data_IF_973649526186
#
_entry.id   IF_973649526186
#
_cell.length_a   1.000
_cell.length_b   1.000
_cell.length_c   1.000
_cell.angle_alpha   90.00
_cell.angle_beta   90.00
_cell.angle_gamma   90.00
#
_symmetry.space_group_name_H-M   'P 1'
#
loop_
_entity.id
_entity.type
_entity.pdbx_description
1 polymer ?
#
# COMPACT_ATOMS: atom_id res chain seq x y z
N UNK A 1 23.71 16.41 26.13
CA UNK A 1 22.42 17.37 26.02
C UNK A 1 22.01 17.29 24.62
N UNK A 2 22.83 17.62 23.83
CA UNK A 2 22.53 17.76 21.79
C UNK A 2 21.96 16.75 21.38
N UNK A 3 22.00 15.43 21.84
CA UNK A 3 21.17 13.99 21.02
C UNK A 3 19.71 14.07 21.20
N UNK A 4 19.54 14.13 22.15
CA UNK A 4 18.23 14.66 22.71
C UNK A 4 16.77 15.36 22.35
N UNK A 5 17.56 16.41 21.56
CA UNK A 5 17.28 17.36 20.30
C UNK A 5 16.91 16.69 19.52
N UNK A 6 17.97 16.10 18.94
CA UNK A 6 17.81 15.36 17.61
C UNK A 6 16.91 14.56 17.20
N UNK A 7 16.99 13.57 18.75
CA UNK A 7 15.72 12.51 18.32
C UNK A 7 14.85 12.29 18.56
N UNK A 8 14.29 14.16 19.00
CA UNK A 8 12.84 14.52 19.28
C UNK A 8 12.18 15.47 18.07
N UNK A 9 13.12 16.11 17.33
CA UNK A 9 13.17 16.60 15.81
C UNK A 9 13.11 15.29 15.32
N UNK A 10 13.71 14.17 15.27
CA UNK A 10 13.48 13.09 14.63
C UNK A 10 12.03 12.45 14.61
N UNK A 11 11.33 12.45 15.71
CA UNK A 11 10.11 11.36 16.10
C UNK A 11 8.87 12.44 15.52
N UNK A 12 9.01 13.91 15.85
CA UNK A 12 8.25 14.68 14.91
C UNK A 12 8.50 14.65 14.08
N UNK A 13 9.42 14.78 13.34
CA UNK A 13 9.57 14.29 11.37
C UNK A 13 8.95 12.92 11.28
N UNK A 14 8.59 11.85 11.60
CA UNK A 14 8.39 10.49 11.35
C UNK A 14 6.83 10.71 11.20
N UNK A 15 6.38 11.45 12.67
CA UNK A 15 4.94 11.48 13.13
C UNK A 15 4.35 12.27 11.58
N UNK A 16 4.93 13.92 11.82
CA UNK A 16 4.98 14.35 10.73
C UNK A 16 4.52 14.00 8.93
N UNK A 17 5.46 13.49 9.06
CA UNK A 17 5.49 12.27 7.65
C UNK A 17 4.71 10.83 7.18
N UNK A 18 4.00 10.60 8.98
CA UNK A 18 2.80 9.88 9.05
C UNK A 18 1.66 10.69 8.62
N UNK A 19 1.27 11.86 9.06
CA UNK A 19 0.29 12.66 8.94
C UNK A 19 -0.21 13.03 7.11
N UNK A 20 1.76 13.51 6.13
CA UNK A 20 1.41 13.35 5.42
C UNK A 20 0.97 12.22 4.40
N UNK A 21 1.30 10.95 5.32
CA UNK A 21 1.52 9.54 4.70
C UNK A 21 -0.46 9.02 4.36
N UNK A 22 -1.13 9.74 5.75
CA UNK A 22 -2.32 9.54 5.68
C UNK A 22 -3.05 10.87 5.90
N UNK A 23 -3.01 12.01 5.44
CA UNK A 23 -4.06 12.62 5.06
C UNK A 23 -5.44 12.48 5.41
N UNK A 24 -6.19 12.33 6.23
CA UNK A 24 -7.21 12.12 6.67
C UNK A 24 -8.22 12.82 5.96
N UNK A 25 -8.76 12.36 4.95
CA UNK A 25 -9.98 12.71 3.80
C UNK A 25 -10.88 13.44 4.27
N UNK A 26 -11.21 14.15 5.10
CA UNK A 26 -12.38 14.40 4.92
C UNK A 26 -13.60 14.76 4.27
N UNK A 27 -14.13 13.52 4.32
CA UNK A 27 -15.18 13.05 3.17
C UNK A 27 -16.35 14.40 3.64
N UNK A 28 -16.43 15.40 3.12
CA UNK A 28 -17.37 16.43 3.48
C UNK A 28 -18.44 15.56 2.54
N UNK A 29 -19.38 14.56 2.90
CA UNK A 29 -20.56 14.09 2.68
C UNK A 29 -21.01 15.79 2.39
N UNK A 30 -21.28 16.04 1.10
CA UNK A 30 -22.05 17.40 0.32
C UNK A 30 -23.57 16.86 0.98
N UNK A 31 -24.06 17.22 2.11
CA UNK A 31 -25.28 17.68 2.10
C UNK A 31 -25.38 18.95 1.05
N UNK A 32 -25.37 19.17 -0.68
CA UNK A 32 -25.72 19.98 -1.12
C UNK A 32 -27.21 20.04 -0.98
N UNK A 33 -28.30 20.37 -0.36
CA UNK A 33 -29.39 21.09 -1.38
C UNK A 33 -30.18 20.24 -2.17
N UNK A 34 -31.53 19.27 -1.77
CA UNK A 34 -32.49 19.30 -2.50
C UNK A 34 -33.47 20.13 -2.38
N UNK A 35 -33.33 21.38 -3.72
CA UNK A 35 -34.41 22.62 -3.37
C UNK A 35 -34.03 22.98 -4.92
N UNK A 36 -34.05 22.10 -5.94
CA UNK A 36 -34.17 22.20 -7.19
C UNK A 36 -34.76 21.02 -8.01
N UNK A 37 -35.76 20.97 -8.39
CA UNK A 37 -36.54 21.77 -9.46
C UNK A 37 -37.87 21.53 -8.96
N UNK A 38 -38.90 21.96 -8.23
CA UNK A 38 -40.16 21.74 -8.58
C UNK A 38 -40.34 22.80 -9.65
N UNK A 39 -40.90 22.40 -10.16
CA UNK A 39 -41.33 23.81 -11.94
C UNK A 39 -41.00 22.87 -12.91
N UNK A 40 -42.17 22.33 -13.61
CA UNK A 40 -42.72 22.26 -15.07
C UNK A 40 -42.99 20.51 -15.12
N UNK A 41 -44.59 20.56 -14.97
CA UNK A 41 -45.23 18.95 -14.92
C UNK A 41 -46.56 20.08 -15.58
N UNK A 42 -46.81 20.93 -16.29
CA UNK A 42 -47.50 21.13 -17.36
C UNK A 42 -47.49 21.55 -18.37
N UNK A 43 -47.68 20.09 -19.20
CA UNK A 43 -48.16 20.35 -20.50
C UNK A 43 -46.57 19.51 -21.38
N UNK A 44 -45.89 18.33 -21.42
CA UNK A 44 -45.79 18.17 -22.72
C UNK A 44 -46.02 16.35 -22.77
N UNK A 45 -46.51 16.05 -23.13
CA UNK A 45 -46.77 14.03 -23.32
C UNK A 45 -46.77 14.01 -24.55
N UNK A 46 -45.34 13.45 -25.11
CA UNK A 46 -44.94 13.12 -26.21
C UNK A 46 -44.14 12.96 -26.59
N UNK A 47 -43.36 11.64 -26.86
CA UNK A 47 -41.60 11.06 -26.43
C UNK A 47 -41.07 11.43 -28.16
N UNK A 48 -40.09 11.81 -27.93
CA UNK A 48 -38.52 11.45 -29.26
C UNK A 48 -37.79 12.94 -29.21
N UNK A 49 -36.22 12.88 -29.45
CA UNK A 49 -35.71 13.77 -29.57
C UNK A 49 -34.27 14.60 -28.47
N UNK A 50 -33.49 14.18 -28.13
CA UNK A 50 -32.29 15.02 -27.14
C UNK A 50 -31.70 15.21 -28.52
N UNK A 51 -31.39 16.71 -28.60
CA UNK A 51 -30.11 17.19 -29.34
C UNK A 51 -29.13 17.25 -28.94
N UNK A 52 -27.82 17.09 -29.37
CA UNK A 52 -26.38 16.76 -29.16
C UNK A 52 -25.73 17.65 -28.19
N UNK A 53 -26.32 18.66 -27.52
CA UNK A 53 -25.48 19.05 -26.08
C UNK A 53 -25.75 18.89 -24.96
N UNK A 54 -26.24 18.00 -24.70
CA UNK A 54 -25.97 16.95 -23.61
C UNK A 54 -25.59 16.29 -23.00
N UNK A 55 -24.23 16.32 -23.74
CA UNK A 55 -22.88 15.40 -23.30
C UNK A 55 -23.08 15.97 -21.77
N UNK A 56 -23.21 14.39 -20.77
CA UNK A 56 -22.75 14.94 -19.54
C UNK A 56 -21.34 14.93 -19.60
N UNK A 57 -20.92 15.87 -19.52
CA UNK A 57 -19.54 15.81 -19.01
C UNK A 57 -19.17 15.65 -17.42
N UNK A 58 -19.11 14.14 -17.48
CA UNK A 58 -18.19 13.56 -16.35
C UNK A 58 -16.99 14.51 -15.29
N UNK A 59 -17.49 14.98 -14.45
CA UNK A 59 -16.65 16.01 -13.66
C UNK A 59 -14.75 15.22 -13.58
N UNK A 60 -14.38 15.32 -14.27
CA UNK A 60 -12.70 14.51 -14.14
C UNK A 60 -12.69 13.72 -12.91
N UNK A 61 -12.75 12.67 -12.80
CA UNK A 61 -12.85 12.11 -11.39
C UNK A 61 -11.15 12.22 -11.15
N UNK A 62 -10.36 12.51 -9.78
CA UNK A 62 -9.40 13.11 -9.78
C UNK A 62 -8.51 11.57 -10.41
N UNK A 63 -7.13 11.80 -10.97
CA UNK A 63 -6.86 10.57 -11.49
C UNK A 63 -6.05 9.78 -10.74
N UNK A 64 -6.62 8.92 -10.84
CA UNK A 64 -6.17 7.18 -10.36
C UNK A 64 -4.48 7.69 -10.49
N UNK A 65 -3.70 7.23 -9.25
CA UNK A 65 -2.53 7.24 -8.40
C UNK A 65 -2.20 6.22 -9.83
N UNK A 66 -1.27 6.20 -10.90
CA UNK A 66 -0.82 5.89 -12.04
C UNK A 66 -0.25 4.81 -11.78
N UNK A 67 -0.85 3.11 -12.59
CA UNK A 67 -0.43 2.04 -11.92
C UNK A 67 1.32 2.07 -11.66
N UNK A 68 1.92 2.85 -12.60
CA UNK A 68 3.41 2.90 -12.52
C UNK A 68 3.68 3.19 -11.13
N UNK A 69 3.29 4.40 -10.59
CA UNK A 69 3.94 4.99 -9.31
C UNK A 69 3.45 3.94 -8.26
N UNK A 70 2.45 3.11 -8.36
CA UNK A 70 1.91 1.86 -7.31
C UNK A 70 2.84 0.57 -7.45
N UNK A 71 3.58 0.38 -8.32
CA UNK A 71 4.56 -0.05 -8.58
C UNK A 71 6.09 0.03 -8.09
N UNK A 72 6.00 1.30 -8.13
CA UNK A 72 6.91 2.10 -7.19
C UNK A 72 7.29 2.21 -5.85
N UNK A 73 5.96 2.30 -5.91
CA UNK A 73 5.59 1.81 -4.03
C UNK A 73 5.48 0.86 -3.60
N UNK A 74 5.32 -0.35 -4.07
CA UNK A 74 5.65 -1.50 -4.00
C UNK A 74 7.42 -1.51 -3.69
N UNK A 75 7.82 -1.65 -4.92
CA UNK A 75 9.15 -1.95 -4.64
C UNK A 75 10.08 -0.57 -4.15
N UNK A 76 9.99 0.24 -3.21
CA UNK A 76 10.60 1.24 -2.29
C UNK A 76 9.89 0.78 -1.21
N UNK A 77 8.84 -0.01 -1.10
CA UNK A 77 8.18 -0.63 0.12
C UNK A 77 8.61 -1.92 0.77
N UNK A 78 8.94 -2.89 -0.21
CA UNK A 78 9.51 -4.07 -0.22
C UNK A 78 11.19 -3.73 0.03
N UNK A 79 11.89 -2.72 -0.79
CA UNK A 79 13.39 -2.21 -0.28
C UNK A 79 13.53 -1.95 1.07
N UNK A 80 12.85 -1.07 1.65
CA UNK A 80 12.23 -0.37 3.49
C UNK A 80 12.28 -1.54 3.96
N UNK A 81 11.29 -2.68 3.13
CA UNK A 81 11.31 -4.06 4.68
C UNK A 81 12.65 -4.80 4.77
N UNK A 82 13.64 -4.88 3.93
CA UNK A 82 14.59 -5.40 4.15
C UNK A 82 15.62 -4.67 4.96
N UNK A 83 15.62 -3.12 4.88
CA UNK A 83 15.95 -2.45 5.83
C UNK A 83 15.72 -3.03 7.37
N UNK A 84 14.67 -2.89 7.76
CA UNK A 84 13.52 -2.69 9.10
C UNK A 84 13.82 -4.41 9.51
N UNK A 85 13.57 -4.58 8.87
CA UNK A 85 13.66 -6.39 9.10
C UNK A 85 14.96 -6.92 9.23
N UNK A 86 15.99 -6.52 8.89
CA UNK A 86 17.41 -6.43 9.19
C UNK A 86 18.18 -6.03 10.65
N UNK A 87 17.15 -4.52 10.58
CA UNK A 87 17.83 -4.18 11.44
C UNK A 87 17.49 -4.71 12.85
N UNK A 88 16.56 -5.44 13.31
CA UNK A 88 16.17 -6.33 14.35
C UNK A 88 17.18 -7.01 14.76
N UNK A 89 18.33 -7.40 13.97
CA UNK A 89 19.74 -7.81 14.11
C UNK A 89 20.67 -7.28 14.90
N UNK A 90 20.35 -6.06 14.86
CA UNK A 90 21.64 -4.79 15.69
C UNK A 90 21.01 -4.37 16.39
N UNK A 91 21.73 -4.49 17.87
CA UNK A 91 20.91 -3.76 19.00
C UNK A 91 21.31 -2.31 18.84
N UNK A 92 22.24 -1.87 18.22
CA UNK A 92 22.87 -0.29 17.88
C UNK A 92 22.10 0.12 17.65
N UNK A 93 21.01 -0.32 16.57
CA UNK A 93 19.70 0.03 15.85
C UNK A 93 18.53 0.49 16.85
N UNK A 94 18.31 1.91 16.90
CA UNK A 94 17.14 2.45 18.10
C UNK A 94 16.01 1.96 17.47
N UNK A 95 15.30 1.27 18.17
CA UNK A 95 14.32 0.81 17.89
C UNK A 95 13.04 1.73 17.32
N UNK A 96 13.11 2.80 17.55
CA UNK A 96 12.45 3.76 16.91
C UNK A 96 12.93 4.40 15.71
N UNK A 97 13.89 3.88 15.51
CA UNK A 97 14.14 3.85 14.03
C UNK A 97 13.21 2.85 13.38
N UNK A 98 13.65 1.49 13.74
CA UNK A 98 13.28 0.54 13.02
C UNK A 98 11.34 0.26 12.92
N UNK A 99 10.50 1.35 13.87
CA UNK A 99 9.42 1.26 13.81
C UNK A 99 9.10 2.44 13.10
N UNK A 100 9.62 3.43 13.09
CA UNK A 100 9.32 4.59 11.50
C UNK A 100 9.65 4.02 10.33
N UNK A 101 10.64 3.17 10.13
CA UNK A 101 10.74 2.38 8.74
C UNK A 101 10.02 1.73 8.17
N UNK A 102 9.00 0.86 9.57
CA UNK A 102 8.14 -0.26 9.71
C UNK A 102 6.99 0.51 8.75
N UNK A 103 6.71 1.53 10.13
CA UNK A 103 5.37 2.27 9.33
C UNK A 103 5.08 2.71 8.28
N UNK A 104 6.44 3.35 7.74
CA UNK A 104 6.93 4.00 5.99
C UNK A 104 6.88 3.28 5.12
N UNK A 105 7.49 1.84 5.17
CA UNK A 105 7.15 0.46 4.87
C UNK A 105 5.63 0.03 4.19
N UNK A 106 5.04 0.27 5.22
CA UNK A 106 3.61 -0.39 5.02
C UNK A 106 2.52 0.73 4.36
N UNK A 107 3.11 1.69 4.60
CA UNK A 107 2.23 2.96 3.83
C UNK A 107 2.20 2.73 2.49
N UNK A 108 3.51 2.81 2.36
CA UNK A 108 3.75 2.64 0.52
C UNK A 108 3.19 1.66 -0.01
N UNK A 109 2.84 0.79 0.64
CA UNK A 109 2.01 -0.85 0.40
C UNK A 109 1.06 -0.46 0.57
N UNK A 110 0.44 0.06 1.15
CA UNK A 110 -0.88 0.78 1.53
C UNK A 110 -1.90 1.65 0.13
N UNK A 111 -0.89 2.83 -0.38
CA UNK A 111 -0.64 3.38 -1.31
C UNK A 111 -0.90 2.79 -2.75
N UNK A 112 -0.03 1.36 -2.79
CA UNK A 112 0.37 0.43 -3.99
C UNK A 112 -1.01 0.12 -4.29
N UNK A 113 -1.83 -0.96 -2.86
CA UNK A 113 -3.24 -1.69 -3.00
C UNK A 113 -4.19 -0.99 -3.52
N UNK A 114 -4.40 0.35 -3.47
CA UNK A 114 -5.36 1.28 -3.98
C UNK A 114 -5.35 1.10 -5.34
N UNK A 115 -4.31 0.61 -6.15
CA UNK A 115 -4.17 0.71 -7.74
C UNK A 115 -3.75 -0.48 -8.13
N UNK A 116 -3.33 -1.77 -7.48
CA UNK A 116 -2.84 -2.89 -7.92
C UNK A 116 -4.14 -3.48 -6.76
N UNK A 117 -4.36 -4.77 -7.25
CA UNK A 117 -4.96 -6.19 -6.32
C UNK A 117 -3.97 -6.46 -5.15
N UNK A 118 -4.96 -6.45 -4.40
CA UNK A 118 -4.03 -6.80 -2.70
C UNK A 118 -3.21 -8.17 -2.58
N UNK A 119 -3.71 -9.25 -3.54
CA UNK A 119 -3.26 -10.11 -3.26
C UNK A 119 -1.72 -10.60 -4.35
N UNK A 120 -1.77 -9.64 -5.49
CA UNK A 120 -0.78 -9.11 -6.24
C UNK A 120 0.24 -8.32 -5.29
N UNK A 121 -0.15 -7.22 -4.81
CA UNK A 121 1.27 -6.28 -4.04
C UNK A 121 1.34 -7.51 -2.21
N UNK A 122 0.80 -7.90 -2.32
CA UNK A 122 1.09 -8.52 -1.25
C UNK A 122 2.24 -9.81 -1.45
N UNK A 123 1.88 -10.51 -2.57
CA UNK A 123 3.25 -11.23 -2.73
C UNK A 123 4.36 -11.13 -3.84
N UNK A 124 4.24 -9.84 -4.15
CA UNK A 124 5.35 -8.98 -4.64
C UNK A 124 6.23 -8.82 -3.84
N UNK A 125 5.72 -8.05 -2.17
CA UNK A 125 6.18 -7.75 -1.13
C UNK A 125 7.11 -8.75 -0.36
N UNK A 126 6.31 -9.30 -0.03
CA UNK A 126 6.77 -10.69 0.87
C UNK A 126 7.71 -11.51 -0.17
N UNK A 127 7.77 -11.33 -1.33
CA UNK A 127 8.85 -12.20 -2.32
C UNK A 127 9.97 -11.58 -2.41
N UNK A 128 10.40 -10.02 -2.01
CA UNK A 128 11.16 -9.22 -2.07
C UNK A 128 11.79 -9.24 -0.83
N UNK A 129 10.82 -8.71 0.45
CA UNK A 129 11.22 -9.12 1.30
C UNK A 129 12.14 -10.37 2.17
N UNK A 130 11.64 -11.56 0.95
CA UNK A 130 12.49 -12.58 1.49
C UNK A 130 13.45 -13.10 0.65
N UNK A 131 13.81 -12.79 -0.63
CA UNK A 131 14.71 -12.77 -1.39
C UNK A 131 16.00 -11.78 -0.64
N UNK A 132 15.64 -10.79 -0.64
CA UNK A 132 16.43 -9.55 0.15
C UNK A 132 17.03 -9.50 1.24
N UNK A 133 16.29 -9.93 2.61
CA UNK A 133 16.67 -10.84 3.72
C UNK A 133 18.27 -11.81 3.75
N UNK A 134 17.14 -12.76 2.38
CA UNK A 134 18.53 -14.18 2.61
C UNK A 134 19.43 -13.66 1.69
N UNK A 135 19.83 -12.42 0.89
CA UNK A 135 20.89 -12.04 0.34
C UNK A 135 21.30 -11.07 1.06
N UNK A 136 21.17 -10.43 2.01
CA UNK A 136 21.58 -9.25 2.63
C UNK A 136 22.21 -10.55 4.25
N UNK A 137 21.66 -11.43 4.57
CA UNK A 137 22.11 -12.56 6.05
C UNK A 137 23.52 -12.92 4.91
N UNK A 138 23.29 -13.29 3.46
CA UNK A 138 24.44 -13.99 3.00
C UNK A 138 25.59 -13.21 3.02
N UNK A 139 25.26 -12.08 2.83
CA UNK A 139 26.11 -10.34 2.26
C UNK A 139 27.26 -10.35 3.88
N UNK A 140 26.44 -10.46 4.90
CA UNK A 140 26.85 -10.26 6.31
C UNK A 140 27.50 -11.22 6.86
N UNK A 141 26.54 -12.69 7.27
CA UNK A 141 27.29 -13.69 7.70
C UNK A 141 28.81 -13.88 6.77
N UNK A 142 28.97 -13.39 5.09
CA UNK A 142 30.27 -14.26 4.36
C UNK A 142 29.93 -15.28 3.96
N UNK A 143 29.17 -16.17 4.48
CA UNK A 143 28.82 -17.63 4.21
C UNK A 143 27.43 -18.10 4.49
N UNK A 144 26.55 -18.88 3.34
CA UNK A 144 25.13 -19.22 3.49
C UNK A 144 25.13 -20.55 4.52
N UNK A 145 24.70 -20.82 5.19
CA UNK A 145 24.32 -22.17 5.73
C UNK A 145 23.20 -22.92 4.76
N UNK A 146 23.88 -23.94 4.06
CA UNK A 146 22.68 -24.48 3.48
C UNK A 146 21.39 -24.99 3.69
N UNK A 147 22.08 -25.45 5.20
CA UNK A 147 20.46 -25.83 6.04
C UNK A 147 19.29 -24.90 6.36
N UNK A 148 19.40 -23.41 6.84
CA UNK A 148 18.62 -22.17 6.42
C UNK A 148 18.31 -22.00 5.05
N UNK A 149 18.61 -22.20 4.18
CA UNK A 149 17.91 -21.88 2.49
C UNK A 149 17.11 -23.01 2.55
N UNK A 150 17.35 -24.58 3.08
CA UNK A 150 16.86 -25.05 2.96
C UNK A 150 15.57 -25.00 3.48
N UNK A 151 15.14 -24.98 5.04
CA UNK A 151 14.10 -24.23 5.47
C UNK A 151 13.18 -23.68 4.96
N UNK A 152 14.41 -22.43 4.44
CA UNK A 152 13.25 -21.55 3.67
C UNK A 152 12.71 -21.77 2.46
N UNK A 153 13.49 -22.52 1.52
CA UNK A 153 12.55 -23.25 0.65
C UNK A 153 11.41 -24.31 1.08
N UNK A 154 11.69 -25.42 2.06
CA UNK A 154 10.96 -25.96 2.69
C UNK A 154 9.49 -24.99 2.92
N UNK A 155 9.69 -23.74 3.75
CA UNK A 155 8.74 -22.80 4.31
C UNK A 155 7.87 -22.56 2.84
N UNK A 156 8.33 -22.18 1.53
CA UNK A 156 7.72 -21.67 0.79
C UNK A 156 7.10 -22.37 -0.19
N UNK A 157 7.56 -23.79 0.13
CA UNK A 157 6.77 -25.10 -0.53
C UNK A 157 5.58 -25.20 0.10
N UNK A 158 5.73 -25.22 1.67
CA UNK A 158 4.23 -24.94 2.44
C UNK A 158 2.98 -24.03 2.03
N UNK A 159 3.80 -23.12 1.66
CA UNK A 159 3.00 -21.78 1.40
C UNK A 159 2.04 -21.84 0.27
N UNK A 160 3.30 -22.69 -1.08
CA UNK A 160 2.80 -22.78 -2.18
C UNK A 160 1.35 -23.95 -2.35
N UNK A 161 1.73 -24.58 -1.42
CA UNK A 161 1.05 -25.70 -1.16
C UNK A 161 -0.34 -25.66 -0.67
N UNK A 162 -0.26 -24.98 0.40
CA UNK A 162 -1.39 -24.32 1.19
C UNK A 162 -2.59 -23.40 -0.02
N UNK A 163 -1.79 -22.60 -0.73
CA UNK A 163 -2.79 -21.91 -1.67
C UNK A 163 -2.98 -22.98 -3.18
N UNK A 164 -2.28 -24.34 -3.59
CA UNK A 164 -3.08 -25.45 -3.80
C UNK A 164 -4.19 -25.55 -3.44
N UNK A 165 -4.29 -25.80 -2.34
CA UNK A 165 -5.59 -26.50 -1.70
C UNK A 165 -6.53 -25.71 -0.90
N UNK A 166 -6.18 -24.53 -1.27
CA UNK A 166 -7.69 -23.40 -1.01
C UNK A 166 -8.31 -23.19 -2.15
N UNK A 167 -7.63 -23.83 -3.26
CA UNK A 167 -8.63 -23.38 -4.86
C UNK A 167 -9.89 -23.84 -5.00
N UNK A 168 -10.31 -24.91 -3.91
CA UNK A 168 -11.97 -26.16 -4.43
C UNK A 168 -13.36 -24.38 -4.33
N UNK A 169 -13.38 -24.51 -5.75
CA UNK A 169 -14.93 -24.06 -5.82
C UNK A 169 -15.70 -25.05 -5.20
N UNK A 170 -16.58 -24.36 -4.23
CA UNK A 170 -17.50 -25.23 -3.80
C UNK A 170 -18.66 -24.93 -5.10
N UNK A 171 -19.29 -26.01 -6.14
CA UNK A 171 -20.07 -25.68 -6.82
C UNK A 171 -20.72 -26.71 -6.18
N UNK A 172 -22.10 -26.06 -5.60
CA UNK A 172 -23.49 -26.53 -5.13
C UNK A 172 -24.30 -26.05 -5.13
#
# INVERSE_FOLDING_TARGET
MSQVWKTVLLIHGVIDLSYLLFPGRKNKVKTTNKHVQENNVSGVERIQEVPPAAVLVKKPEKPPISTRRGWTYVLAGGGLEIVWASSFKYDYVPSIFVLAALLLSFDLLIRAVKVIPIGTVYGVFTGIGTVGLVIMEAVMEGYIRPLKVGIILLLLVFIILLKLTSGRKETS
#
